data_IF_862627348545
#
_entry.id   IF_862627348545
#
_cell.length_a   1.000
_cell.length_b   1.000
_cell.length_c   1.000
_cell.angle_alpha   90.00
_cell.angle_beta   90.00
_cell.angle_gamma   90.00
#
_symmetry.space_group_name_H-M   'P 1'
#
loop_
_entity.id
_entity.type
_entity.pdbx_description
1 polymer ?
#
# COMPACT_ATOMS: atom_id res chain seq x y z
N UNK A 1 -16.30 0.56 -15.97
CA UNK A 1 -15.29 0.87 -15.32
C UNK A 1 -15.38 1.62 -14.70
N UNK A 2 -15.20 2.00 -13.20
CA UNK A 2 -15.35 3.03 -12.34
C UNK A 2 -14.68 4.02 -12.63
N UNK A 3 -14.98 5.29 -12.34
CA UNK A 3 -14.20 6.83 -12.27
C UNK A 3 -14.77 7.21 -11.15
N UNK A 4 -13.73 8.79 -10.85
CA UNK A 4 -14.55 9.45 -9.79
C UNK A 4 -13.18 10.67 -9.83
N UNK A 5 -13.50 11.37 -8.64
CA UNK A 5 -13.05 12.45 -7.89
C UNK A 5 -12.36 11.51 -6.70
N UNK A 6 -11.00 11.82 -5.83
CA UNK A 6 -10.71 11.17 -4.64
C UNK A 6 -9.44 12.11 -3.77
N UNK A 7 -9.91 11.44 -2.68
CA UNK A 7 -8.81 11.96 -1.86
C UNK A 7 -7.15 10.50 -1.65
N UNK A 8 -6.44 10.73 -1.31
CA UNK A 8 -5.14 10.15 -0.74
C UNK A 8 -4.51 10.56 0.46
N UNK A 9 -4.09 9.21 0.87
CA UNK A 9 -3.07 9.25 2.43
C UNK A 9 -2.04 8.50 2.05
N UNK A 10 -1.47 7.96 3.22
CA UNK A 10 -0.16 7.29 2.92
C UNK A 10 -0.24 6.33 4.39
N UNK A 11 0.55 5.04 4.49
CA UNK A 11 0.94 4.29 5.32
C UNK A 11 1.70 3.01 5.13
N UNK A 12 2.56 2.51 6.09
CA UNK A 12 2.69 1.21 6.11
C UNK A 12 3.03 0.50 7.59
N UNK A 13 1.88 -0.07 7.59
CA UNK A 13 1.40 -1.12 8.81
C UNK A 13 2.35 -2.53 9.06
N UNK A 14 2.85 -2.58 8.41
CA UNK A 14 3.10 -4.15 7.88
C UNK A 14 2.17 -5.61 8.46
N UNK A 15 0.76 -4.74 8.52
CA UNK A 15 -0.28 -6.04 8.73
C UNK A 15 -0.44 -6.95 7.38
N UNK A 16 -0.72 -7.96 7.72
CA UNK A 16 -1.80 -8.85 6.34
C UNK A 16 -2.41 -7.93 5.94
N UNK A 17 -2.55 -7.61 4.41
CA UNK A 17 -3.81 -6.62 4.02
C UNK A 17 -5.11 -7.66 4.05
N UNK A 18 -5.77 -7.34 3.71
CA UNK A 18 -7.35 -7.61 3.79
C UNK A 18 -7.50 -8.43 2.54
N UNK A 19 -7.09 -7.83 1.67
CA UNK A 19 -7.34 -8.77 0.16
C UNK A 19 -6.28 -9.65 -0.04
N UNK A 20 -5.83 -10.01 0.80
CA UNK A 20 -5.22 -11.60 1.38
C UNK A 20 -5.62 -12.73 2.06
N UNK A 21 -6.89 -12.27 2.37
CA UNK A 21 -7.47 -13.45 2.86
C UNK A 21 -8.66 -13.91 1.68
N UNK A 22 -8.47 -15.45 1.86
CA UNK A 22 -9.14 -16.26 0.43
C UNK A 22 -10.79 -15.45 0.55
N UNK A 23 -11.52 -15.45 -0.45
CA UNK A 23 -12.73 -15.03 -0.80
C UNK A 23 -12.91 -14.30 -0.26
N UNK A 24 -11.69 -13.11 -0.70
CA UNK A 24 -11.90 -11.63 -1.05
C UNK A 24 -11.80 -10.85 -2.42
N UNK A 25 -11.03 -11.64 -3.07
CA UNK A 25 -11.12 -11.20 -4.89
C UNK A 25 -10.41 -12.61 -5.45
N UNK A 26 -10.28 -12.89 -6.73
CA UNK A 26 -10.01 -13.68 -7.43
C UNK A 26 -9.29 -14.85 -6.64
N UNK A 27 -7.83 -14.29 -6.05
CA UNK A 27 -7.20 -14.88 -5.68
C UNK A 27 -6.86 -13.86 -4.28
N UNK A 28 -6.34 -14.95 -3.12
CA UNK A 28 -5.66 -14.08 -2.01
C UNK A 28 -4.31 -13.05 -2.77
N UNK A 29 -4.15 -11.75 -2.33
CA UNK A 29 -2.72 -11.04 -2.32
C UNK A 29 -1.76 -11.52 -1.70
N UNK A 30 -0.50 -12.08 -2.33
CA UNK A 30 0.49 -12.72 -1.98
C UNK A 30 0.90 -11.90 -0.20
N UNK A 31 1.28 -12.50 0.50
CA UNK A 31 1.73 -12.10 1.78
C UNK A 31 3.12 -13.00 2.39
N UNK A 32 3.94 -12.63 3.29
CA UNK A 32 5.51 -13.03 3.65
C UNK A 32 5.41 -13.06 5.07
N UNK A 33 6.43 -14.24 5.16
CA UNK A 33 6.42 -14.57 6.92
C UNK A 33 7.03 -13.34 7.00
N UNK A 34 7.76 -13.15 8.91
CA UNK A 34 8.30 -12.28 9.16
C UNK A 34 9.84 -11.77 9.20
N UNK A 35 10.55 -12.68 8.21
CA UNK A 35 11.36 -12.52 7.14
C UNK A 35 11.52 -12.22 5.54
N UNK A 36 10.30 -11.86 5.54
CA UNK A 36 9.56 -11.57 4.17
C UNK A 36 9.51 -12.85 3.06
N UNK A 37 10.07 -13.72 3.18
CA UNK A 37 9.73 -15.28 2.55
C UNK A 37 8.04 -15.45 1.88
N UNK A 38 8.07 -15.25 0.89
CA UNK A 38 6.96 -15.67 0.52
C UNK A 38 5.67 -16.17 1.11
N UNK A 39 4.38 -16.99 1.20
CA UNK A 39 3.94 -17.86 2.07
C UNK A 39 2.82 -18.49 1.10
N UNK A 40 2.90 -19.51 0.99
CA UNK A 40 2.08 -20.32 0.04
C UNK A 40 1.10 -20.98 0.71
N UNK A 41 0.52 -20.06 1.66
CA UNK A 41 -1.01 -20.89 2.42
C UNK A 41 -2.25 -20.99 2.11
N UNK A 42 -2.45 -20.28 0.67
CA UNK A 42 -3.89 -19.87 0.29
C UNK A 42 -4.21 -18.86 1.04
N UNK A 43 -3.44 -17.76 1.90
CA UNK A 43 -4.12 -16.71 2.63
C UNK A 43 -4.58 -17.38 3.54
N UNK A 44 -4.51 -18.12 4.08
CA UNK A 44 -5.06 -18.63 5.76
C UNK A 44 -4.19 -18.50 6.68
N UNK A 45 -3.08 -17.65 6.96
CA UNK A 45 -2.09 -17.16 8.16
C UNK A 45 -2.87 -16.43 8.81
N UNK A 46 -2.80 -16.11 9.95
CA UNK A 46 -3.55 -14.89 10.10
C UNK A 46 -2.32 -13.88 10.03
N UNK A 47 -2.96 -12.81 10.28
CA UNK A 47 -1.76 -10.80 10.36
C UNK A 47 -1.24 -11.35 11.73
N UNK A 48 0.31 -10.37 10.94
CA UNK A 48 1.25 -10.22 12.12
C UNK A 48 0.77 -9.24 13.45
N UNK A 49 -0.37 -8.08 12.56
CA UNK A 49 -1.10 -7.27 13.78
C UNK A 49 -1.84 -8.34 14.86
N UNK A 50 -2.06 -9.48 14.56
CA UNK A 50 -2.88 -10.17 15.41
C UNK A 50 -2.66 -11.19 16.67
N UNK A 51 -2.81 -11.39 17.40
CA UNK A 51 -2.13 -11.78 18.50
C UNK A 51 -1.90 -13.55 18.17
N UNK A 52 0.01 -14.06 17.85
CA UNK A 52 0.41 -15.23 17.45
C UNK A 52 0.48 -15.35 15.81
N UNK A 53 -0.12 -14.11 14.97
CA UNK A 53 -0.08 -13.67 13.55
C UNK A 53 1.40 -14.44 13.12
N UNK A 54 1.58 -14.55 11.94
CA UNK A 54 2.96 -14.69 10.87
C UNK A 54 2.88 -14.10 9.61
N UNK A 55 1.49 -13.45 9.23
CA UNK A 55 1.47 -13.34 7.92
C UNK A 55 1.54 -11.66 7.90
N UNK A 56 2.89 -11.17 7.11
CA UNK A 56 2.84 -9.70 7.14
C UNK A 56 2.54 -9.62 5.60
N UNK A 57 2.53 -7.97 5.32
CA UNK A 57 2.69 -7.31 4.20
C UNK A 57 4.34 -7.76 3.26
N UNK A 58 4.45 -7.99 2.26
CA UNK A 58 5.65 -8.63 1.72
C UNK A 58 6.39 -7.17 1.17
N UNK A 59 7.89 -6.82 1.29
CA UNK A 59 8.24 -5.65 1.06
C UNK A 59 8.03 -5.27 -0.22
N UNK A 60 7.99 -6.27 -1.38
CA UNK A 60 7.93 -6.08 -2.41
C UNK A 60 6.57 -5.51 -2.94
N UNK A 61 5.81 -5.12 -2.08
CA UNK A 61 4.29 -4.37 -2.02
C UNK A 61 4.48 -2.27 -1.64
N UNK A 62 5.73 -2.52 -2.52
CA UNK A 62 6.15 -1.11 -2.07
C UNK A 62 6.15 -0.43 -3.65
N UNK A 63 5.81 1.04 -3.63
CA UNK A 63 6.03 1.62 -4.66
C UNK A 63 7.21 1.68 -4.98
N UNK A 64 7.37 2.01 -6.79
CA UNK A 64 8.88 2.70 -7.29
C UNK A 64 8.04 3.38 -8.82
N UNK A 65 9.07 3.60 -9.15
CA UNK A 65 8.57 4.97 -10.66
C UNK A 65 9.05 4.05 -11.76
N UNK A 66 8.58 4.10 -12.67
CA UNK A 66 7.96 3.70 -14.25
C UNK A 66 8.95 4.27 -14.98
N UNK A 67 8.90 5.73 -14.85
CA UNK A 67 9.17 7.02 -15.03
C UNK A 67 9.11 8.26 -14.54
N UNK A 68 9.26 9.35 -15.16
CA UNK A 68 9.27 10.80 -14.02
C UNK A 68 7.58 11.10 -13.98
N UNK A 69 6.60 10.41 -14.45
CA UNK A 69 5.55 10.91 -14.55
C UNK A 69 4.88 9.74 -13.96
N UNK A 70 4.63 8.59 -14.04
CA UNK A 70 4.31 7.31 -14.30
C UNK A 70 4.58 6.49 -12.83
N UNK A 71 4.02 6.12 -11.54
CA UNK A 71 4.47 5.17 -10.88
C UNK A 71 3.67 4.02 -10.42
N UNK A 72 4.03 2.73 -9.83
CA UNK A 72 3.08 1.97 -9.53
C UNK A 72 3.45 1.22 -8.62
N UNK A 73 2.02 1.17 -7.66
CA UNK A 73 2.38 0.34 -6.04
C UNK A 73 0.80 -0.04 -5.78
N UNK A 74 0.50 -0.33 -4.51
CA UNK A 74 -0.71 -0.74 -3.66
C UNK A 74 -1.36 0.03 -3.13
N UNK A 75 -2.72 0.51 -2.52
CA UNK A 75 -3.14 0.78 -1.48
C UNK A 75 -4.39 0.04 -0.65
N UNK A 76 -4.43 0.47 -0.01
CA UNK A 76 -5.79 0.53 1.02
C UNK A 76 -6.82 1.36 0.26
N UNK A 77 -7.91 0.96 0.22
CA UNK A 77 -9.02 1.87 -0.72
C UNK A 77 -10.27 1.64 0.30
N UNK A 78 -11.08 2.62 -0.05
CA UNK A 78 -12.52 2.57 -0.01
C UNK A 78 -13.33 3.06 -1.11
N UNK A 79 -14.37 3.01 -2.07
CA UNK A 79 -14.37 3.13 -3.17
C UNK A 79 -15.90 2.99 -3.06
N UNK A 80 -16.75 4.42 -3.30
CA UNK A 80 -18.57 4.77 -3.10
C UNK A 80 -18.76 3.81 -3.78
N UNK A 81 -19.85 3.34 -3.52
CA UNK A 81 -21.02 2.80 -4.30
C UNK A 81 -20.31 1.00 -4.68
N UNK A 82 -19.33 0.61 -3.84
CA UNK A 82 -18.14 -0.46 -3.95
C UNK A 82 -18.10 -1.25 -3.09
N UNK A 83 -17.42 -2.43 -3.09
CA UNK A 83 -17.48 -3.16 -1.53
C UNK A 83 -15.85 -4.10 -1.58
N UNK A 84 -15.26 -4.72 -0.96
CA UNK A 84 -14.27 -5.38 -0.72
C UNK A 84 -14.01 -6.36 -1.67
N UNK A 85 -14.97 -7.11 -1.90
CA UNK A 85 -15.44 -8.24 -3.23
C UNK A 85 -15.37 -7.41 -4.30
N UNK A 86 -15.52 -6.34 -4.73
CA UNK A 86 -15.20 -5.79 -5.97
C UNK A 86 -13.80 -5.18 -6.30
N UNK A 87 -13.16 -4.46 -4.99
CA UNK A 87 -12.11 -3.82 -5.46
C UNK A 87 -10.98 -4.77 -4.69
N UNK A 88 -11.03 -5.44 -4.46
CA UNK A 88 -9.39 -6.29 -3.93
C UNK A 88 -9.43 -7.17 -5.27
N UNK A 89 -7.69 -6.48 -5.57
CA UNK A 89 -6.78 -7.07 -6.65
C UNK A 89 -7.29 -5.91 -7.97
N UNK A 90 -8.65 -5.32 -8.18
CA UNK A 90 -8.44 -4.15 -8.74
C UNK A 90 -7.39 -3.13 -8.97
N UNK A 91 -7.10 -2.60 -10.11
CA UNK A 91 -6.32 -1.72 -10.06
C UNK A 91 -6.80 -0.26 -10.86
N UNK A 92 -6.08 0.78 -10.04
CA UNK A 92 -6.79 2.02 -10.55
C UNK A 92 -5.91 3.04 -10.99
N UNK A 93 -6.23 3.60 -11.92
CA UNK A 93 -5.03 4.38 -12.38
C UNK A 93 -5.28 5.94 -11.51
N UNK A 94 -4.52 6.39 -10.50
CA UNK A 94 -4.64 8.09 -10.05
C UNK A 94 -3.71 8.94 -10.84
N UNK A 95 -4.92 9.92 -11.47
CA UNK A 95 -4.07 11.14 -11.80
C UNK A 95 -3.90 12.38 -10.57
N UNK A 96 -2.84 12.72 -10.17
CA UNK A 96 -2.77 13.56 -9.20
C UNK A 96 -2.98 14.86 -9.32
N UNK A 97 -4.20 15.70 -8.72
CA UNK A 97 -4.60 17.14 -9.03
C UNK A 97 -4.03 17.92 -7.88
N UNK A 98 -3.40 17.48 -7.42
CA UNK A 98 -2.90 19.09 -6.00
C UNK A 98 -1.34 18.45 -5.77
N UNK A 99 -1.45 19.84 -5.38
CA UNK A 99 0.70 19.57 -4.56
C UNK A 99 1.32 19.18 -5.64
N UNK A 100 3.23 18.89 -5.42
CA UNK A 100 3.98 18.90 -6.06
C UNK A 100 4.11 18.10 -7.04
N UNK A 101 3.13 16.76 -7.30
CA UNK A 101 2.81 15.53 -8.00
C UNK A 101 1.72 16.16 -8.97
N UNK A 102 1.24 17.09 -8.64
CA UNK A 102 -0.09 17.54 -9.38
C UNK A 102 0.72 17.24 -11.46
N UNK A 103 -0.40 16.77 -12.02
CA UNK A 103 -0.12 16.11 -13.76
C UNK A 103 0.63 14.63 -13.33
N UNK A 104 0.79 13.91 -12.41
CA UNK A 104 1.54 12.90 -12.42
C UNK A 104 0.47 11.56 -12.31
N UNK A 105 1.04 10.75 -12.72
CA UNK A 105 0.18 9.26 -12.92
C UNK A 105 0.35 8.53 -12.24
N UNK A 106 -0.17 7.04 -10.83
CA UNK A 106 0.13 6.15 -10.33
C UNK A 106 -1.02 5.24 -10.79
N UNK A 107 -0.90 3.99 -10.62
CA UNK A 107 -1.37 2.77 -11.25
C UNK A 107 -1.10 1.85 -9.30
N UNK A 108 -2.23 1.93 -8.98
CA UNK A 108 -2.24 1.19 -7.55
C UNK A 108 -3.31 0.05 -7.55
N UNK A 109 -2.64 -1.84 -7.53
CA UNK A 109 -4.04 -2.06 -7.44
C UNK A 109 -4.30 -2.12 -5.71
N UNK A 110 -5.71 -2.26 -5.31
CA UNK A 110 -6.46 -2.27 -4.22
C UNK A 110 -5.81 -3.51 -3.68
N UNK A 111 -5.01 -3.49 -2.50
CA UNK A 111 -4.15 -4.99 -1.65
C UNK A 111 -5.30 -4.74 -0.43
N UNK A 112 -5.83 -3.90 0.23
CA UNK A 112 -6.02 -3.76 1.61
C UNK A 112 -7.69 -2.58 1.93
N UNK A 113 -8.68 -3.43 2.86
CA UNK A 113 -9.54 -1.79 3.10
C UNK A 113 -9.37 -1.13 4.21
N UNK A 114 -9.87 0.29 4.39
CA UNK A 114 -9.58 0.90 5.28
C UNK A 114 -11.00 0.93 6.12
N UNK A 115 -11.21 0.86 6.93
CA UNK A 115 -12.86 0.54 7.56
C UNK A 115 -12.64 2.34 8.09
N UNK A 116 -11.45 2.78 8.16
CA UNK A 116 -11.61 4.52 8.31
C UNK A 116 -11.45 5.66 7.59
N UNK A 117 -11.63 4.80 6.17
CA UNK A 117 -11.26 5.55 5.26
C UNK A 117 -12.46 6.40 5.14
N UNK A 118 -12.52 7.60 4.00
CA UNK A 118 -14.09 8.45 3.62
C UNK A 118 -14.13 7.81 1.99
N UNK A 119 -14.88 7.81 2.15
CA UNK A 119 -15.40 7.68 0.13
C UNK A 119 -14.07 8.02 -0.82
N UNK A 120 -13.55 7.62 -1.67
CA UNK A 120 -13.16 6.97 -3.04
C UNK A 120 -11.47 7.96 -2.25
N UNK A 121 -11.66 6.86 -1.29
CA UNK A 121 -10.43 7.16 -0.65
C UNK A 121 -9.19 6.25 -0.61
N UNK A 122 -8.16 6.84 -1.13
CA UNK A 122 -7.01 6.05 -1.42
C UNK A 122 -5.38 5.98 -0.44
N UNK A 123 -5.41 5.12 0.51
CA UNK A 123 -4.57 5.00 1.47
C UNK A 123 -3.46 4.13 0.63
N UNK A 124 -2.27 4.67 0.16
CA UNK A 124 -1.09 4.88 -0.66
C UNK A 124 -0.18 3.81 0.44
N UNK A 125 0.06 2.79 -0.10
CA UNK A 125 1.17 1.79 0.60
C UNK A 125 2.55 2.32 0.37
N UNK A 126 3.57 2.88 1.67
CA UNK A 126 4.83 3.59 1.09
C UNK A 126 5.51 3.20 2.74
N UNK A 127 6.54 2.45 2.74
CA UNK A 127 7.03 2.33 3.97
C UNK A 127 7.61 3.73 4.22
N UNK A 128 7.60 3.85 5.76
CA UNK A 128 7.82 5.10 6.59
C UNK A 128 6.54 5.94 6.21
N UNK A 129 4.85 5.81 5.72
CA UNK A 129 4.08 6.26 5.74
C UNK A 129 3.06 6.38 6.81
N UNK A 130 3.53 5.29 7.82
CA UNK A 130 2.65 5.82 9.13
C UNK A 130 2.21 4.63 9.77
N UNK A 131 2.27 4.03 10.71
CA UNK A 131 1.82 2.67 10.97
C UNK A 131 0.25 2.60 11.16
N UNK A 132 -0.36 3.64 11.67
CA UNK A 132 -1.87 3.99 11.58
C UNK A 132 -2.62 3.65 12.85
N UNK A 133 -3.32 2.87 12.98
CA UNK A 133 -3.62 2.62 14.31
C UNK A 133 -3.38 0.65 14.94
N UNK A 134 -2.68 0.29 13.58
CA UNK A 134 -2.58 -1.04 13.72
C UNK A 134 -0.88 -1.31 13.43
N UNK A 135 -0.26 -1.62 14.02
CA UNK A 135 1.46 -1.85 13.91
C UNK A 135 2.18 -3.39 13.88
N UNK A 136 2.51 -3.90 12.93
CA UNK A 136 3.34 -5.08 13.11
C UNK A 136 4.66 -4.62 12.46
N UNK A 137 4.98 -3.71 12.37
CA UNK A 137 6.70 -3.04 12.16
C UNK A 137 7.49 -3.00 13.05
N UNK A 138 7.03 -3.26 14.62
CA UNK A 138 7.67 -3.68 15.61
C UNK A 138 8.11 -4.65 15.69
N UNK A 139 7.01 -5.76 15.91
CA UNK A 139 7.27 -6.76 15.55
C UNK A 139 8.06 -7.68 14.84
N UNK A 140 7.69 -6.91 13.07
CA UNK A 140 8.39 -7.87 12.07
C UNK A 140 10.21 -7.62 11.94
N UNK A 141 10.57 -5.64 12.07
CA UNK A 141 11.75 -5.32 11.44
C UNK A 141 12.39 -4.47 12.93
N UNK A 142 11.42 -4.51 14.79
CA UNK A 142 12.05 -3.83 15.08
C UNK A 142 12.19 -2.54 15.43
N UNK A 143 11.17 -2.23 14.50
CA UNK A 143 11.07 -0.69 14.24
C UNK A 143 10.37 -0.30 16.13
N UNK A 144 10.53 1.16 15.99
CA UNK A 144 9.91 1.81 17.18
C UNK A 144 8.51 1.92 17.25
N UNK A 145 7.83 2.03 19.08
CA UNK A 145 6.90 1.35 19.29
C UNK A 145 5.71 2.17 18.50
N UNK A 146 5.90 3.39 17.80
CA UNK A 146 4.50 3.76 17.05
C UNK A 146 5.30 3.84 15.66
N UNK A 147 6.04 2.80 15.35
CA UNK A 147 6.55 2.72 14.09
C UNK A 147 7.59 4.09 13.47
N UNK A 148 7.88 4.39 12.56
CA UNK A 148 9.00 5.08 12.01
C UNK A 148 8.37 6.48 11.93
N UNK A 149 8.92 7.16 12.24
CA UNK A 149 8.25 8.72 12.97
C UNK A 149 7.21 8.56 13.65
N UNK A 150 6.13 9.56 13.41
CA UNK A 150 4.86 9.51 13.41
C UNK A 150 3.73 8.46 13.11
N UNK A 151 3.39 8.27 14.44
CA UNK A 151 2.03 6.79 14.23
C UNK A 151 0.79 7.22 12.25
N UNK A 152 0.82 8.29 12.31
CA UNK A 152 0.06 8.47 11.50
C UNK A 152 0.84 9.98 10.78
N UNK A 153 1.11 10.01 9.18
CA UNK A 153 1.81 10.67 8.04
C UNK A 153 2.86 9.49 8.14
N UNK A 154 3.86 8.92 9.66
CA UNK A 154 5.12 8.45 9.51
C UNK A 154 6.34 9.21 9.68
N UNK A 155 7.47 8.80 9.04
CA UNK A 155 8.33 10.13 8.77
C UNK A 155 8.47 11.18 8.06
N UNK A 156 9.22 12.16 8.22
CA UNK A 156 9.49 13.33 7.20
C UNK A 156 10.63 14.16 6.57
N UNK A 157 11.50 13.36 6.60
CA UNK A 157 12.60 13.95 5.73
C UNK A 157 13.34 12.03 5.09
N UNK A 158 13.74 12.40 3.69
CA UNK A 158 14.33 11.00 3.23
C UNK A 158 15.52 10.43 3.79
N UNK A 159 16.59 11.28 4.63
CA UNK A 159 18.07 10.62 5.13
C UNK A 159 16.83 9.66 6.09
N UNK A 160 15.88 9.79 7.13
CA UNK A 160 15.45 8.74 7.67
C UNK A 160 15.37 7.44 7.00
N UNK A 161 15.23 7.76 5.72
CA UNK A 161 14.90 5.97 5.06
C UNK A 161 16.26 5.14 5.10
N UNK A 162 17.39 5.80 5.54
CA UNK A 162 18.91 5.27 5.47
C UNK A 162 18.65 4.32 6.75
N UNK A 163 17.79 4.42 7.81
CA UNK A 163 17.92 3.25 8.90
C UNK A 163 16.61 2.22 8.95
N UNK A 164 16.04 2.37 7.38
CA UNK A 164 15.08 1.23 7.41
C UNK A 164 15.85 -0.25 6.86
N UNK A 165 15.01 -1.05 7.10
CA UNK A 165 15.36 -2.62 6.50
C UNK A 165 15.66 -1.96 5.22
N UNK A 166 17.06 -3.15 4.37
CA UNK A 166 17.20 -2.91 3.24
C UNK A 166 16.32 -2.78 2.24
N UNK A 167 15.28 -4.13 2.46
CA UNK A 167 14.38 -4.12 1.77
C UNK A 167 13.33 -2.99 1.65
N UNK A 168 13.21 -2.11 2.41
CA UNK A 168 12.26 -1.35 2.48
C UNK A 168 12.64 -0.35 1.99
N UNK A 169 13.79 0.11 1.65
CA UNK A 169 14.31 1.44 1.86
C UNK A 169 13.98 1.80 0.17
N UNK A 170 13.99 1.37 -0.89
CA UNK A 170 13.29 1.59 -2.23
C UNK A 170 12.34 2.55 -1.88
N UNK A 171 11.47 1.74 -1.56
CA UNK A 171 9.99 1.96 -1.10
C UNK A 171 9.81 3.68 -0.33
N UNK A 172 10.54 3.72 0.56
CA UNK A 172 11.16 4.73 1.19
C UNK A 172 11.21 5.87 0.42
N UNK A 173 12.33 5.81 -0.30
CA UNK A 173 13.05 7.00 -0.70
C UNK A 173 11.79 7.30 -2.19
N UNK A 174 11.21 6.57 -2.54
CA UNK A 174 10.21 6.62 -3.19
C UNK A 174 9.52 7.41 -3.56
N UNK A 175 9.06 7.66 -2.13
CA UNK A 175 8.16 8.37 -1.04
C UNK A 175 8.99 10.04 -1.57
N UNK A 176 9.95 10.11 -1.14
CA UNK A 176 10.75 11.73 -1.40
C UNK A 176 11.22 12.20 -2.61
N UNK A 177 11.86 10.87 -3.76
CA UNK A 177 12.12 10.82 -5.33
C UNK A 177 11.27 10.93 -6.43
N UNK A 178 10.42 10.54 -6.20
CA UNK A 178 9.10 10.82 -7.21
C UNK A 178 8.17 11.15 -6.60
N UNK A 179 7.40 10.90 -5.87
CA UNK A 179 6.38 11.67 -4.79
C UNK A 179 6.47 12.98 -4.04
N UNK A 180 7.71 13.47 -4.00
CA UNK A 180 8.40 14.80 -3.85
C UNK A 180 7.71 15.34 -2.42
N UNK A 181 7.28 13.99 -1.51
CA UNK A 181 7.01 14.18 -0.06
C UNK A 181 5.47 14.96 -0.12
N UNK A 182 4.41 14.91 -0.98
CA UNK A 182 3.09 15.53 -1.18
C UNK A 182 2.56 14.94 -0.07
N UNK A 183 2.08 15.56 0.72
CA UNK A 183 1.15 15.92 1.44
C UNK A 183 -0.23 15.62 1.37
N UNK A 184 -1.00 14.40 1.25
CA UNK A 184 -1.97 13.71 0.81
C UNK A 184 -2.93 14.72 -0.37
N UNK A 185 -2.46 14.51 -1.55
CA UNK A 185 -2.75 15.15 -2.99
C UNK A 185 -4.22 14.28 -3.46
N UNK A 186 -4.88 15.52 -3.88
CA UNK A 186 -6.13 14.84 -4.63
C UNK A 186 -5.70 13.97 -5.79
N UNK A 187 -6.60 13.11 -5.91
CA UNK A 187 -6.66 12.70 -7.05
C UNK A 187 -7.80 12.50 -8.37
N UNK A 188 -8.03 12.32 -9.60
CA UNK A 188 -9.05 11.49 -10.39
C UNK A 188 -8.19 10.42 -10.48
N UNK A 189 -9.45 9.55 -10.50
CA UNK A 189 -9.52 7.84 -10.37
C UNK A 189 -10.10 7.28 -11.78
N UNK A 190 -9.70 6.31 -11.78
CA UNK A 190 -10.43 5.47 -12.84
C UNK A 190 -9.78 4.17 -12.80
N UNK A 191 -10.74 2.96 -13.04
CA UNK A 191 -10.51 1.25 -12.62
C UNK A 191 -9.73 1.35 -14.33
N UNK A 192 -8.37 0.40 -13.98
CA UNK A 192 -8.02 0.22 -15.01
C UNK A 192 -7.73 -1.53 -15.32
N UNK A 193 -7.24 -1.99 -16.14
CA UNK A 193 -6.23 -3.41 -16.08
C UNK A 193 -5.03 -3.54 -15.65
N UNK A 194 -5.29 -4.08 -14.29
CA UNK A 194 -3.41 -4.19 -14.16
C UNK A 194 -2.37 -4.43 -14.49
N UNK A 195 -1.40 -3.54 -14.63
CA UNK A 195 -0.26 -4.02 -14.99
C UNK A 195 0.43 -5.34 -14.76
N UNK A 196 1.29 -6.00 -15.69
CA UNK A 196 1.16 -7.49 -15.45
C UNK A 196 2.96 -7.49 -14.10
N UNK A 197 3.35 -5.94 -14.20
CA UNK A 197 4.11 -6.01 -13.03
C UNK A 197 3.74 -5.96 -11.91
N UNK A 198 2.92 -5.49 -11.54
CA UNK A 198 2.10 -5.60 -10.34
C UNK A 198 1.15 -6.92 -9.88
N UNK A 199 0.58 -7.56 -11.12
CA UNK A 199 0.42 -8.81 -11.12
C UNK A 199 1.01 -9.88 -10.73
N UNK A 200 2.58 -9.56 -11.14
CA UNK A 200 3.26 -10.78 -10.70
C UNK A 200 4.32 -10.50 -9.21
N UNK A 201 4.16 -9.36 -8.69
CA UNK A 201 4.00 -9.32 -7.07
C UNK A 201 3.04 -9.52 -6.05
N UNK A 202 1.98 -9.71 -6.68
CA UNK A 202 0.70 -9.70 -5.59
C UNK A 202 0.37 -10.92 -5.93
N UNK A 203 0.42 -11.44 -7.16
CA UNK A 203 -0.17 -12.68 -7.80
C UNK A 203 -2.20 -13.00 -7.45
N UNK A 204 -2.49 -11.61 -7.93
CA UNK A 204 -3.65 -11.27 -7.98
C UNK A 204 -3.67 -10.58 -9.10
N UNK A 205 -5.01 -10.53 -10.06
CA UNK A 205 -5.69 -9.92 -10.72
C UNK A 205 -6.96 -9.75 -10.86
N UNK A 206 -7.39 -8.39 -11.38
CA UNK A 206 -8.93 -8.69 -12.33
C UNK A 206 -8.94 -8.13 -13.85
#
# INVERSE_FOLDING_TARGET
AQSGSGRTTRYWDCCKPSCAWPGKGPAPVRTCDRWDNPLFDGGNTRSGCDAGGGAYMCSDQSPWAVSDDLAYGWAAVNIAGSNERQWCCACYELTFTSGPVAGKRMIVQASNTGGDLGNNHFDIAMPGGGVGIFNACTDQYGAPPNGWGQRYGGISQRHECDAFPEKLKPGCYWRFDWFLNADNPSVNWRQVSCPAEIVAKSGCSR
#
